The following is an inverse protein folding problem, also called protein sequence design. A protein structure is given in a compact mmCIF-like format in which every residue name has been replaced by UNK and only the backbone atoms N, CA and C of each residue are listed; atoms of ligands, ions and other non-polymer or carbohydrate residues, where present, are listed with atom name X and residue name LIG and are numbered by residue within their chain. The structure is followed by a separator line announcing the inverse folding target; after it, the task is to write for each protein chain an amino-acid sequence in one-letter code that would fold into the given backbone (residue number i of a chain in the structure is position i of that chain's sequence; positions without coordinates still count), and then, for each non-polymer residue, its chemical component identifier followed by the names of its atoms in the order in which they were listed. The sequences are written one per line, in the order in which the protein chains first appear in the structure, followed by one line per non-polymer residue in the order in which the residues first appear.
data_IF_972338885357
#
_entry.id   IF_972338885357
#
_cell.length_a   1.000
_cell.length_b   1.000
_cell.length_c   1.000
_cell.angle_alpha   90.00
_cell.angle_beta   90.00
_cell.angle_gamma   90.00
#
_symmetry.space_group_name_H-M   'P 1'
#
loop_
_entity.id
_entity.type
_entity.pdbx_description
1 polymer ?
#
# COMPACT_ATOMS: atom_id res chain seq x y z
N UNK A 1 -8.22 -11.01 10.66
CA UNK A 1 -8.42 -9.68 10.02
C UNK A 1 -6.59 -9.31 10.22
N UNK A 2 -6.10 -9.21 8.56
CA UNK A 2 -4.98 -8.47 8.38
C UNK A 2 -5.10 -6.89 8.98
N UNK A 3 -3.99 -6.27 9.91
CA UNK A 3 -4.15 -5.08 10.25
C UNK A 3 -3.63 -4.08 8.86
N UNK A 4 -3.01 -4.37 8.11
CA UNK A 4 -2.43 -3.69 7.30
C UNK A 4 -2.12 -4.56 6.06
N UNK A 5 -2.32 -4.17 4.82
CA UNK A 5 -2.29 -5.19 4.02
C UNK A 5 -1.76 -5.19 2.57
N UNK A 6 -0.77 -4.63 2.34
CA UNK A 6 0.34 -4.30 0.96
C UNK A 6 -0.16 -4.65 0.02
N UNK A 7 -0.66 -6.30 -0.36
CA UNK A 7 -0.81 -7.10 -1.30
C UNK A 7 -2.75 -6.84 -1.68
N UNK A 8 -3.54 -5.83 -0.95
CA UNK A 8 -4.70 -5.43 -1.25
C UNK A 8 -4.72 -4.11 -1.43
N UNK A 9 -4.00 -3.46 -0.56
CA UNK A 9 -3.86 -1.83 -1.37
C UNK A 9 -3.38 -1.73 -2.58
N UNK A 10 -2.34 -2.51 -2.72
CA UNK A 10 -1.66 -2.09 -4.22
C UNK A 10 -2.25 -2.55 -5.27
N UNK A 11 -3.31 -3.83 -5.71
CA UNK A 11 -3.74 -4.40 -6.54
C UNK A 11 -5.50 -3.20 -6.21
N UNK A 12 -5.85 -2.72 -5.21
CA UNK A 12 -7.01 -2.01 -5.34
C UNK A 12 -6.60 -0.34 -5.88
N UNK A 13 -5.47 -0.01 -5.94
CA UNK A 13 -4.70 1.05 -6.63
C UNK A 13 -4.90 0.43 -8.16
N UNK A 14 -4.21 -0.40 -8.30
CA UNK A 14 -4.34 -0.87 -10.19
C UNK A 14 -5.77 -1.05 -10.43
N UNK A 15 -6.54 -1.51 -9.71
CA UNK A 15 -8.23 -1.62 -10.29
C UNK A 15 -8.61 -0.42 -10.26
N UNK A 16 -8.32 0.97 -10.07
CA UNK A 16 -8.60 2.18 -10.06
C UNK A 16 -8.57 2.64 -10.71
N UNK A 17 -7.39 2.51 -11.53
CA UNK A 17 -6.60 3.08 -12.45
C UNK A 17 -7.17 2.31 -13.73
N UNK A 18 -7.16 0.39 -13.49
CA UNK A 18 -8.03 -0.63 -14.68
C UNK A 18 -9.35 0.56 -15.05
N UNK A 19 -10.29 0.65 -14.44
CA UNK A 19 -11.97 0.76 -14.47
C UNK A 19 -12.19 2.49 -13.91
N UNK A 20 -11.24 3.35 -14.44
CA UNK A 20 -11.20 5.14 -14.57
C UNK A 20 -12.02 5.61 -13.43
N UNK A 21 -12.02 4.54 -12.02
CA UNK A 21 -12.60 5.47 -11.34
C UNK A 21 -11.98 6.16 -10.39
N UNK A 22 -10.95 6.77 -10.75
CA UNK A 22 -10.15 7.90 -10.08
C UNK A 22 -9.49 8.80 -11.13
N UNK A 23 -9.75 10.13 -10.78
CA UNK A 23 -9.00 11.24 -11.16
C UNK A 23 -7.51 11.00 -11.72
N UNK A 24 -6.93 11.40 -12.80
CA UNK A 24 -5.34 11.09 -12.67
C UNK A 24 -4.70 11.40 -14.07
N UNK A 25 -3.69 11.66 -14.35
CA UNK A 25 -2.90 12.92 -15.74
C UNK A 25 -3.04 11.69 -16.67
N UNK A 26 -2.77 10.77 -16.60
CA UNK A 26 -2.70 9.48 -17.34
C UNK A 26 -1.43 8.87 -17.52
N UNK A 27 -0.74 9.27 -16.14
CA UNK A 27 0.89 9.01 -15.86
C UNK A 27 0.73 7.97 -14.77
N UNK A 28 0.54 8.67 -13.68
CA UNK A 28 0.27 8.08 -12.46
C UNK A 28 -0.89 8.35 -11.51
N UNK A 29 -1.14 7.60 -10.92
CA UNK A 29 -2.01 7.77 -10.04
C UNK A 29 -1.38 7.47 -8.44
N UNK A 30 -1.89 7.99 -7.28
CA UNK A 30 -1.58 8.53 -6.16
C UNK A 30 -2.59 8.30 -5.11
N UNK A 31 -2.38 7.05 -3.79
CA UNK A 31 -3.12 7.13 -3.42
C UNK A 31 -2.71 6.78 -1.80
N UNK A 32 -3.68 7.33 -0.46
CA UNK A 32 -3.21 6.75 0.83
C UNK A 32 -4.34 5.82 1.14
N UNK A 33 -3.94 4.14 1.49
CA UNK A 33 -4.74 3.43 1.57
C UNK A 33 -4.77 3.45 3.28
N UNK A 34 -6.44 3.05 3.86
CA UNK A 34 -5.74 3.25 5.50
C UNK A 34 -6.62 1.82 5.74
N UNK A 35 -6.26 1.10 6.73
CA UNK A 35 -6.48 0.41 6.95
C UNK A 35 -6.57 -0.26 8.52
N UNK A 36 -7.01 -1.23 9.12
CA UNK A 36 -7.10 -1.76 10.58
C UNK A 36 -7.66 -0.75 11.83
N UNK A 37 -8.54 -0.22 11.31
CA UNK A 37 -9.39 1.22 11.94
C UNK A 37 -9.92 -0.18 13.27
N UNK A 38 -10.73 -0.74 12.61
CA UNK A 38 -12.13 -1.74 13.57
C UNK A 38 -10.90 -2.04 14.75
N UNK A 39 -9.78 -2.58 14.20
CA UNK A 39 -8.94 -3.47 15.08
C UNK A 39 -8.01 -2.54 15.97
N UNK A 40 -7.76 -1.29 15.82
CA UNK A 40 -6.81 -0.52 16.91
C UNK A 40 -5.79 -0.63 16.36
N UNK A 41 -5.45 -1.06 15.25
CA UNK A 41 -3.93 -1.35 14.65
C UNK A 41 -4.16 -0.52 13.31
N UNK A 42 -4.29 0.81 13.43
CA UNK A 42 -4.39 1.60 12.22
C UNK A 42 -2.88 1.86 11.24
N UNK A 43 -3.02 1.67 9.85
CA UNK A 43 -2.00 2.23 9.22
C UNK A 43 -2.40 2.30 8.19
N UNK A 44 -1.31 3.12 7.07
CA UNK A 44 -1.38 3.59 5.82
C UNK A 44 -0.66 3.14 4.90
N UNK A 45 -1.47 2.77 4.07
CA UNK A 45 -0.30 2.03 2.73
C UNK A 45 -0.37 3.58 1.48
N UNK A 46 1.36 4.12 1.67
CA UNK A 46 0.99 4.61 0.34
C UNK A 46 1.01 4.01 -0.96
N UNK A 47 0.22 4.15 -2.09
CA UNK A 47 0.05 3.84 -3.34
C UNK A 47 0.18 4.35 -4.29
N UNK A 48 1.46 3.82 -5.27
CA UNK A 48 1.63 4.60 -6.45
C UNK A 48 1.55 3.82 -7.48
N UNK A 49 0.49 4.19 -8.81
CA UNK A 49 0.41 3.29 -10.02
C UNK A 49 0.99 4.17 -11.38
N UNK A 50 1.93 3.23 -11.75
CA UNK A 50 1.90 4.30 -13.24
C UNK A 50 1.18 3.90 -13.92
N UNK A 51 0.97 4.19 -14.71
CA UNK A 51 -0.32 4.33 -15.94
C UNK A 51 0.15 4.43 -17.44
N UNK A 52 -0.03 4.14 -18.29
CA UNK A 52 0.59 3.94 -20.00
C UNK A 52 -0.93 3.27 -20.39
N UNK A 53 -0.92 4.14 -21.41
CA UNK A 53 -2.75 3.71 -22.16
C UNK A 53 -3.87 3.73 -21.59
N UNK A 54 -3.96 4.38 -20.01
CA UNK A 54 -5.02 4.17 -19.45
C UNK A 54 -5.05 2.62 -18.51
N UNK A 55 -4.12 1.77 -18.74
CA UNK A 55 -3.88 0.83 -18.08
C UNK A 55 -2.52 0.90 -16.89
N UNK A 56 -3.14 -0.01 -15.69
CA UNK A 56 -1.51 0.10 -15.14
C UNK A 56 -1.08 -0.52 -15.12
N UNK A 57 0.55 0.18 -15.65
CA UNK A 57 1.51 -0.48 -15.85
C UNK A 57 2.45 -1.17 -14.84
N UNK A 58 2.50 -0.83 -13.53
CA UNK A 58 3.66 -0.80 -12.47
C UNK A 58 2.31 -0.30 -11.04
N UNK A 59 2.72 -1.17 -10.03
CA UNK A 59 2.70 -0.35 -8.48
C UNK A 59 3.50 -0.39 -7.57
N UNK A 60 3.97 0.03 -7.08
CA UNK A 60 4.61 0.68 -6.26
C UNK A 60 4.21 0.97 -4.63
N UNK A 61 4.28 0.02 -4.04
CA UNK A 61 3.82 0.30 -2.52
C UNK A 61 4.92 0.84 -1.19
N UNK A 62 4.60 1.71 -0.53
CA UNK A 62 5.31 2.38 0.67
C UNK A 62 4.86 2.72 2.02
N UNK A 63 5.70 2.80 3.08
CA UNK A 63 5.08 2.93 4.13
C UNK A 63 6.18 3.22 5.09
N UNK A 64 5.94 3.83 6.24
CA UNK A 64 6.80 3.65 7.22
C UNK A 64 7.02 2.81 8.32
N UNK A 65 7.92 2.40 9.45
CA UNK A 65 7.48 1.76 10.78
C UNK A 65 8.31 2.26 11.25
N UNK A 66 7.98 1.81 12.97
CA UNK A 66 8.42 2.33 14.24
C UNK A 66 9.23 0.72 14.40
N UNK A 67 10.16 1.09 15.06
CA UNK A 67 11.02 -0.10 15.97
C UNK A 67 10.67 0.47 17.66
N UNK A 68 9.96 -0.76 18.13
CA UNK A 68 9.99 -0.39 19.69
C UNK A 68 10.60 -0.79 20.69
N UNK A 69 11.52 -1.90 19.90
CA UNK A 69 12.61 -2.40 21.06
C UNK A 69 13.42 -3.21 19.94
N UNK A 70 14.83 -3.27 20.02
CA UNK A 70 15.84 -4.36 19.22
C UNK A 70 16.61 -5.10 20.71
N UNK A 71 17.12 -6.24 20.36
CA UNK A 71 17.58 -7.02 21.48
C UNK A 71 18.58 -8.31 20.71
N UNK A 72 20.11 -8.27 21.40
CA UNK A 72 21.07 -9.88 20.73
C UNK A 72 19.80 -10.91 21.30
N UNK A 73 20.05 -11.83 20.60
CA UNK A 73 19.29 -13.31 20.63
C UNK A 73 20.45 -14.02 22.08
N UNK A 74 19.83 -14.68 22.89
CA UNK A 74 19.64 -15.14 24.26
C UNK A 74 20.72 -16.47 23.97
N UNK A 75 20.75 -16.94 22.83
CA UNK A 75 21.01 -18.54 22.50
C UNK A 75 21.37 -18.69 21.15
N UNK A 76 22.55 -19.45 21.06
CA UNK A 76 23.60 -19.60 19.61
C UNK A 76 22.76 -20.44 18.85
N UNK A 77 22.47 -19.89 17.43
CA UNK A 77 22.01 -20.79 16.05
C UNK A 77 22.90 -21.80 15.64
#
# INVERSE_FOLDING_TARGET
EDPVTGNANGPMGAWLVHHGLMAHDGKTLQIQGHQGRALGKEGTVDVTVTIRDNQPENVTISGQAVILFHAEWAITF
#
